data_IF_226540207685
#
_entry.id   IF_226540207685
#
_cell.length_a   1.000
_cell.length_b   1.000
_cell.length_c   1.000
_cell.angle_alpha   90.00
_cell.angle_beta   90.00
_cell.angle_gamma   90.00
#
_symmetry.space_group_name_H-M   'P 1'
#
loop_
_entity.id
_entity.type
_entity.pdbx_description
1 polymer ?
#
# COMPACT_ATOMS: atom_id res chain seq x y z
N UNK A 1 13.37 -11.28 -19.83
CA UNK A 1 15.01 -10.57 -20.03
C UNK A 1 14.83 -11.82 -18.75
N UNK A 2 14.36 -11.63 -17.36
CA UNK A 2 14.73 -11.89 -16.10
C UNK A 2 14.01 -13.19 -15.54
N UNK A 3 12.75 -13.51 -16.22
CA UNK A 3 12.10 -14.70 -16.74
C UNK A 3 12.55 -15.82 -17.34
N UNK A 4 13.80 -15.30 -18.21
CA UNK A 4 14.62 -16.00 -19.26
C UNK A 4 15.62 -16.43 -18.50
N UNK A 5 16.29 -15.60 -17.60
CA UNK A 5 17.75 -15.32 -17.05
C UNK A 5 17.10 -16.66 -16.16
N UNK A 6 15.65 -16.85 -15.14
CA UNK A 6 15.33 -17.47 -14.31
C UNK A 6 15.75 -18.76 -14.41
N UNK A 7 14.72 -19.00 -15.86
CA UNK A 7 14.20 -20.40 -16.29
C UNK A 7 15.45 -20.86 -16.98
N UNK A 8 16.89 -19.64 -17.63
CA UNK A 8 17.64 -20.48 -18.24
C UNK A 8 19.31 -21.12 -16.74
N UNK A 9 19.02 -20.62 -15.47
CA UNK A 9 19.77 -20.79 -14.34
C UNK A 9 19.17 -22.07 -13.48
N UNK A 10 18.08 -21.97 -13.86
CA UNK A 10 17.22 -23.53 -13.15
C UNK A 10 17.27 -24.46 -13.81
N UNK A 11 17.21 -24.68 -15.46
CA UNK A 11 17.88 -26.07 -15.88
C UNK A 11 19.04 -26.21 -16.45
N UNK A 12 20.08 -24.99 -15.73
CA UNK A 12 21.25 -25.33 -15.51
C UNK A 12 22.30 -25.75 -14.27
N UNK A 13 21.21 -25.73 -13.42
CA UNK A 13 21.57 -25.32 -12.27
C UNK A 13 21.01 -27.22 -10.73
N UNK A 14 21.21 -27.65 -10.54
CA UNK A 14 21.37 -28.53 -9.36
C UNK A 14 20.54 -28.34 -8.48
N UNK A 15 20.58 -26.87 -7.95
CA UNK A 15 20.32 -26.11 -6.57
C UNK A 15 19.65 -24.79 -7.30
N UNK A 16 18.68 -24.11 -6.38
CA UNK A 16 17.70 -23.74 -6.39
C UNK A 16 18.43 -22.04 -6.71
N UNK A 17 17.50 -20.94 -7.69
CA UNK A 17 18.21 -19.57 -8.01
C UNK A 17 18.59 -18.98 -6.70
N UNK A 18 17.76 -19.02 -6.40
CA UNK A 18 18.05 -18.11 -4.46
C UNK A 18 19.13 -18.66 -4.06
N UNK A 19 19.23 -19.77 -3.93
CA UNK A 19 20.62 -20.38 -3.20
C UNK A 19 21.90 -20.33 -3.99
N UNK A 20 22.12 -20.00 -5.12
CA UNK A 20 23.24 -19.34 -5.95
C UNK A 20 23.33 -18.04 -5.88
N UNK A 21 22.11 -17.26 -6.01
CA UNK A 21 22.35 -15.98 -5.58
C UNK A 21 22.85 -15.57 -4.39
N UNK A 22 22.55 -16.26 -3.19
CA UNK A 22 23.23 -16.22 -1.82
C UNK A 22 24.60 -16.52 -1.92
N UNK A 23 24.95 -17.66 -2.28
CA UNK A 23 26.39 -18.29 -2.49
C UNK A 23 27.34 -17.01 -3.16
N UNK A 24 27.04 -16.48 -4.29
CA UNK A 24 27.76 -15.38 -5.24
C UNK A 24 27.57 -13.92 -4.58
N UNK A 25 26.38 -13.57 -4.10
CA UNK A 25 26.33 -11.90 -3.20
C UNK A 25 26.50 -11.79 -1.61
N UNK A 26 27.29 -12.72 -1.41
CA UNK A 26 27.53 -12.79 -0.17
C UNK A 26 29.14 -13.12 0.23
N UNK A 27 30.30 -11.88 1.21
CA UNK A 27 31.62 -11.71 0.88
C UNK A 27 32.09 -13.38 1.78
N UNK A 28 31.35 -14.10 2.36
CA UNK A 28 31.76 -14.80 3.10
C UNK A 28 30.80 -16.32 2.95
N UNK A 29 32.03 -17.62 2.50
CA UNK A 29 30.79 -18.58 2.11
C UNK A 29 30.04 -19.32 3.21
N UNK A 30 31.30 -19.17 4.28
CA UNK A 30 30.26 -19.71 5.68
C UNK A 30 28.98 -18.94 5.78
N UNK A 31 29.05 -18.06 5.79
CA UNK A 31 27.51 -17.32 6.26
C UNK A 31 27.01 -17.54 5.30
N UNK A 32 27.25 -17.58 4.14
CA UNK A 32 26.37 -18.42 2.80
C UNK A 32 25.54 -19.92 3.25
N UNK A 33 26.86 -20.76 3.57
CA UNK A 33 25.84 -21.90 4.03
C UNK A 33 24.99 -21.72 5.41
N UNK A 34 25.18 -21.15 6.08
CA UNK A 34 24.06 -20.99 7.06
C UNK A 34 23.12 -20.43 6.67
N UNK A 35 22.82 -19.15 5.74
CA UNK A 35 21.78 -18.60 5.36
C UNK A 35 21.19 -19.93 4.81
N UNK A 36 21.59 -20.90 3.64
CA UNK A 36 20.74 -21.21 2.42
C UNK A 36 20.44 -22.33 3.49
N UNK A 37 20.80 -23.16 4.78
CA UNK A 37 20.29 -24.24 5.77
C UNK A 37 18.77 -23.44 6.56
N UNK A 38 19.08 -22.24 6.70
CA UNK A 38 18.10 -21.70 7.36
C UNK A 38 16.69 -21.15 6.30
N UNK A 39 17.16 -20.73 5.28
CA UNK A 39 16.16 -21.06 3.77
C UNK A 39 15.61 -22.55 3.50
N UNK A 40 16.30 -23.04 3.48
CA UNK A 40 15.98 -24.70 2.90
C UNK A 40 14.57 -25.08 4.10
N UNK A 41 15.15 -25.39 5.49
CA UNK A 41 14.38 -25.52 6.72
C UNK A 41 13.20 -24.51 6.95
N UNK A 42 13.08 -23.32 6.47
CA UNK A 42 12.19 -22.19 6.55
C UNK A 42 11.38 -22.69 5.80
N UNK A 43 11.75 -22.74 4.54
CA UNK A 43 10.32 -23.26 3.35
C UNK A 43 9.98 -24.72 3.83
N UNK A 44 10.71 -25.33 4.48
CA UNK A 44 10.40 -26.81 4.77
C UNK A 44 9.00 -26.86 6.15
N UNK A 45 9.34 -25.71 6.77
CA UNK A 45 7.78 -25.68 8.08
C UNK A 45 6.49 -24.54 7.15
N UNK A 46 7.10 -23.96 6.43
CA UNK A 46 5.90 -23.59 5.51
C UNK A 46 5.31 -25.29 4.42
N UNK A 47 5.78 -25.56 3.67
CA UNK A 47 5.66 -26.18 2.82
C UNK A 47 5.05 -27.47 3.18
N UNK A 48 6.09 -28.43 4.41
CA UNK A 48 6.32 -29.56 4.95
C UNK A 48 7.33 -30.17 4.16
N UNK A 49 7.96 -31.06 4.39
CA UNK A 49 9.07 -31.91 4.20
C UNK A 49 9.26 -33.30 4.71
N UNK A 50 8.93 -34.70 3.90
CA UNK A 50 8.45 -35.42 4.32
C UNK A 50 10.12 -36.27 4.86
N UNK A 51 11.07 -36.05 4.35
CA UNK A 51 12.70 -36.36 4.57
C UNK A 51 13.15 -35.37 6.21
N UNK A 52 12.68 -33.85 6.15
CA UNK A 52 12.62 -33.51 7.42
C UNK A 52 11.77 -33.64 8.75
N UNK A 53 11.13 -34.63 8.12
CA UNK A 53 9.74 -34.97 9.65
C UNK A 53 8.60 -33.78 9.78
N UNK A 54 9.00 -33.06 8.91
CA UNK A 54 8.23 -31.41 8.76
C UNK A 54 6.67 -31.47 8.47
N UNK A 55 5.57 -31.40 9.63
CA UNK A 55 4.28 -30.95 9.07
C UNK A 55 4.12 -29.95 8.71
N UNK A 56 4.22 -29.32 7.66
CA UNK A 56 4.26 -28.15 6.97
C UNK A 56 2.68 -26.84 7.75
N UNK A 57 3.15 -25.75 7.58
CA UNK A 57 2.15 -24.86 8.49
C UNK A 57 1.82 -23.35 7.16
N UNK A 58 1.07 -23.99 5.84
CA UNK A 58 1.00 -23.21 4.55
C UNK A 58 -0.12 -22.25 5.01
N UNK A 59 -0.95 -22.47 5.26
CA UNK A 59 -2.30 -21.79 5.42
C UNK A 59 -2.11 -20.40 6.89
N UNK A 60 -1.68 -20.53 7.95
CA UNK A 60 -1.73 -19.79 8.72
C UNK A 60 0.05 -19.40 9.78
N UNK A 61 0.76 -20.49 9.16
CA UNK A 61 2.32 -20.65 9.61
C UNK A 61 2.06 -21.31 10.80
N UNK A 62 3.47 -20.77 12.02
CA UNK A 62 3.03 -21.94 13.03
C UNK A 62 3.25 -20.52 13.64
N UNK A 63 2.69 -19.11 13.90
CA UNK A 63 2.80 -18.09 14.59
C UNK A 63 3.77 -17.60 15.42
N UNK A 64 3.98 -17.63 16.45
CA UNK A 64 5.12 -17.27 17.63
C UNK A 64 6.00 -18.19 18.02
N UNK A 65 5.39 -19.69 17.34
CA UNK A 65 6.29 -20.47 17.81
C UNK A 65 7.37 -20.88 17.13
N UNK A 66 8.48 -21.67 17.90
CA UNK A 66 9.74 -21.96 17.67
C UNK A 66 9.46 -23.14 15.98
N UNK A 67 10.08 -22.50 14.90
CA UNK A 67 10.57 -23.18 14.08
C UNK A 67 11.23 -24.42 14.13
N UNK A 68 11.30 -25.78 13.32
CA UNK A 68 11.93 -26.77 13.03
C UNK A 68 13.03 -26.58 12.58
N UNK A 69 14.18 -26.87 13.04
CA UNK A 69 15.78 -26.63 12.45
C UNK A 69 16.51 -27.88 12.82
N UNK A 70 17.80 -28.03 11.90
CA UNK A 70 18.47 -29.17 12.18
C UNK A 70 18.96 -28.88 13.87
N UNK A 71 19.58 -30.28 14.22
CA UNK A 71 19.97 -30.50 15.55
C UNK A 71 20.89 -29.47 16.11
N UNK A 72 22.46 -29.09 14.98
CA UNK A 72 23.52 -28.84 14.83
C UNK A 72 23.05 -27.43 14.88
N UNK A 73 22.46 -26.50 14.94
CA UNK A 73 21.37 -25.12 14.37
C UNK A 73 20.77 -24.61 15.64
N UNK A 74 21.94 -24.22 16.90
CA UNK A 74 21.62 -23.83 17.88
C UNK A 74 20.76 -22.54 17.96
N UNK A 75 21.12 -21.63 17.13
CA UNK A 75 20.38 -20.36 16.77
C UNK A 75 18.94 -20.40 16.42
N UNK A 76 18.18 -20.05 17.28
CA UNK A 76 16.56 -19.89 16.45
C UNK A 76 16.16 -18.51 15.65
N UNK A 77 17.36 -17.77 15.19
CA UNK A 77 17.51 -16.41 14.75
C UNK A 77 17.12 -17.03 13.05
N UNK A 78 16.31 -16.22 12.31
CA UNK A 78 16.21 -16.17 10.63
C UNK A 78 16.55 -15.19 9.88
N UNK A 79 17.48 -15.15 9.19
CA UNK A 79 18.44 -14.72 8.43
C UNK A 79 17.37 -13.67 7.07
N UNK A 80 16.01 -13.98 7.07
CA UNK A 80 15.36 -13.47 5.89
C UNK A 80 14.17 -13.02 5.99
N UNK A 81 14.03 -12.03 5.98
CA UNK A 81 12.83 -11.09 6.38
C UNK A 81 10.98 -11.95 5.57
N UNK A 82 11.55 -11.77 3.86
CA UNK A 82 10.01 -12.86 3.17
C UNK A 82 9.89 -14.18 3.64
N UNK A 83 10.82 -14.54 3.75
CA UNK A 83 10.71 -16.17 4.77
C UNK A 83 9.99 -16.11 6.20
N UNK A 84 10.43 -15.10 6.75
CA UNK A 84 9.74 -15.04 8.37
C UNK A 84 8.09 -15.07 7.79
N UNK A 85 8.08 -14.15 7.39
CA UNK A 85 7.11 -13.99 6.85
C UNK A 85 5.74 -15.40 6.77
N UNK A 86 6.44 -16.07 5.83
CA UNK A 86 6.08 -17.10 5.49
C UNK A 86 5.46 -18.56 6.39
N UNK A 87 7.13 -18.02 7.14
CA UNK A 87 6.99 -19.48 8.47
C UNK A 87 5.91 -18.60 9.36
N UNK A 88 5.69 -17.65 9.83
CA UNK A 88 4.91 -17.09 11.13
C UNK A 88 3.09 -16.83 10.49
N UNK A 89 3.26 -16.54 9.54
CA UNK A 89 2.15 -16.16 9.08
C UNK A 89 0.99 -16.76 7.68
N UNK A 90 2.01 -17.67 6.99
CA UNK A 90 1.88 -18.88 5.67
C UNK A 90 2.03 -17.90 4.62
N UNK A 91 1.81 -18.76 4.02
CA UNK A 91 1.52 -18.19 2.23
C UNK A 91 0.33 -16.41 1.98
N UNK A 92 -0.57 -16.74 2.45
CA UNK A 92 -1.14 -15.18 2.65
C UNK A 92 -0.73 -14.54 3.32
N UNK A 93 -0.30 -14.34 4.46
CA UNK A 93 0.80 -13.16 5.53
C UNK A 93 1.58 -12.91 4.63
N UNK A 94 2.59 -13.96 3.74
CA UNK A 94 3.16 -13.05 3.36
C UNK A 94 2.77 -12.75 1.99
N UNK A 95 2.20 -13.64 1.24
CA UNK A 95 1.55 -12.59 -0.22
C UNK A 95 0.85 -11.58 0.06
N UNK A 96 0.13 -10.95 0.71
CA UNK A 96 0.05 -10.36 1.39
C UNK A 96 1.06 -8.65 1.45
N UNK A 97 1.72 -8.96 2.68
CA UNK A 97 3.13 -8.05 2.97
C UNK A 97 3.40 -8.06 1.22
N UNK A 98 4.19 -8.92 0.64
CA UNK A 98 4.88 -8.38 -0.33
C UNK A 98 4.11 -8.08 -1.49
N UNK A 99 2.99 -8.43 -1.63
CA UNK A 99 1.82 -8.16 -2.91
C UNK A 99 2.07 -6.61 -2.18
N UNK A 100 1.54 -6.13 -1.05
CA UNK A 100 1.15 -4.69 -0.64
C UNK A 100 2.66 -3.61 -0.67
N UNK A 101 3.64 -4.28 -0.93
CA UNK A 101 4.89 -3.78 -0.63
C UNK A 101 5.42 -3.37 -2.01
N UNK A 102 5.13 -4.69 -3.09
CA UNK A 102 6.02 -4.46 -4.15
C UNK A 102 4.87 -3.83 -5.26
N UNK A 103 3.57 -3.64 -4.81
CA UNK A 103 2.19 -2.90 -5.48
C UNK A 103 2.88 -1.29 -5.08
N UNK A 104 3.05 -1.13 -3.53
CA UNK A 104 3.35 0.32 -3.82
C UNK A 104 4.70 0.83 -4.37
N UNK A 105 5.70 0.11 -4.32
CA UNK A 105 6.58 0.53 -5.24
C UNK A 105 6.61 0.60 -6.73
N UNK A 106 5.62 -0.54 -7.45
CA UNK A 106 5.45 -0.47 -8.46
C UNK A 106 4.22 0.56 -8.75
N UNK A 107 3.71 1.35 -8.04
CA UNK A 107 2.86 2.43 -8.67
C UNK A 107 3.48 3.82 -8.58
N UNK A 108 4.46 3.92 -6.86
CA UNK A 108 5.13 5.10 -7.18
C UNK A 108 6.13 5.47 -8.31
N UNK A 109 6.94 4.02 -8.62
CA UNK A 109 7.68 4.06 -10.05
C UNK A 109 7.50 4.51 -10.91
N UNK A 110 6.20 4.47 -11.11
CA UNK A 110 5.52 4.57 -12.29
C UNK A 110 4.49 5.68 -12.64
N UNK A 111 4.66 6.68 -11.85
CA UNK A 111 4.10 7.85 -11.24
C UNK A 111 5.05 9.10 -12.08
N UNK A 112 4.41 9.17 -12.93
CA UNK A 112 4.96 10.62 -13.79
C UNK A 112 4.62 11.97 -13.13
N UNK A 113 5.52 13.17 -13.37
CA UNK A 113 5.40 14.21 -11.81
C UNK A 113 5.59 15.53 -13.31
N UNK A 114 4.92 15.41 -14.59
CA UNK A 114 5.13 16.20 -15.78
C UNK A 114 6.02 16.67 -15.22
N UNK A 115 7.44 16.87 -15.12
CA UNK A 115 8.46 17.53 -15.56
C UNK A 115 8.65 18.14 -14.17
N UNK A 116 8.21 17.94 -13.17
CA UNK A 116 8.36 18.65 -11.76
C UNK A 116 10.27 18.09 -11.44
N UNK A 117 11.11 18.25 -11.11
CA UNK A 117 12.55 17.86 -11.15
C UNK A 117 12.60 17.98 -9.71
N UNK A 118 11.99 18.67 -8.97
CA UNK A 118 12.25 18.34 -7.17
C UNK A 118 11.54 16.56 -7.09
N UNK A 119 10.21 17.07 -7.44
CA UNK A 119 9.30 15.05 -7.37
C UNK A 119 9.47 14.36 -7.92
N UNK A 120 10.69 14.41 -9.38
CA UNK A 120 11.08 13.10 -9.69
C UNK A 120 12.36 13.00 -8.62
N UNK A 121 13.32 13.64 -8.32
CA UNK A 121 14.30 13.40 -7.44
C UNK A 121 13.71 12.55 -6.19
N UNK A 122 12.69 12.99 -5.30
CA UNK A 122 12.24 12.47 -4.17
C UNK A 122 11.50 11.51 -4.54
N UNK A 123 11.07 10.95 -5.57
CA UNK A 123 10.69 9.59 -6.03
C UNK A 123 11.39 8.58 -6.04
N UNK A 124 12.52 9.09 -7.15
CA UNK A 124 13.52 8.19 -7.53
C UNK A 124 14.74 7.93 -6.02
N UNK A 125 14.87 8.98 -5.54
CA UNK A 125 15.61 8.20 -4.37
C UNK A 125 14.58 7.52 -3.44
N UNK A 126 13.49 7.58 -2.96
CA UNK A 126 12.50 6.56 -2.43
C UNK A 126 12.36 5.06 -3.06
N UNK A 127 12.79 5.07 -4.04
CA UNK A 127 12.03 3.85 -5.11
C UNK A 127 13.72 3.44 -4.98
N UNK A 128 14.63 3.84 -5.25
CA UNK A 128 16.18 3.12 -5.17
C UNK A 128 16.28 2.58 -3.52
N UNK A 129 15.82 3.55 -2.30
CA UNK A 129 16.25 3.09 -1.23
C UNK A 129 15.35 1.55 -1.21
N UNK A 130 14.01 1.55 -1.66
CA UNK A 130 13.13 0.48 -1.31
C UNK A 130 13.66 -0.43 -2.16
N UNK A 131 14.11 -0.36 -3.62
CA UNK A 131 14.59 -1.85 -4.16
C UNK A 131 15.80 -1.98 -3.49
N UNK A 132 16.71 -1.35 -3.07
CA UNK A 132 18.02 -1.83 -2.76
C UNK A 132 17.42 -2.39 -1.04
N UNK A 133 16.40 -1.92 -0.31
CA UNK A 133 16.19 -2.52 0.91
C UNK A 133 15.38 -3.89 0.56
N UNK A 134 14.86 -4.09 -0.61
CA UNK A 134 14.31 -5.75 -0.87
C UNK A 134 15.00 -6.50 -1.50
N UNK A 135 16.34 -6.24 -1.53
CA UNK A 135 17.90 -7.19 -1.52
C UNK A 135 18.23 -7.18 -0.47
N UNK A 136 18.07 -6.31 0.68
CA UNK A 136 18.88 -6.52 2.29
C UNK A 136 18.14 -7.36 2.62
N UNK A 137 16.69 -7.49 2.55
CA UNK A 137 15.96 -8.00 3.04
C UNK A 137 15.84 -9.55 2.96
N UNK A 138 15.82 -10.03 1.87
CA UNK A 138 16.24 -11.61 1.16
C UNK A 138 17.39 -12.15 2.49
N UNK A 139 17.92 -11.46 2.89
CA UNK A 139 19.27 -11.97 3.64
C UNK A 139 19.67 -11.51 5.06
N UNK A 140 18.52 -10.75 5.55
CA UNK A 140 18.37 -10.35 6.79
C UNK A 140 16.64 -9.86 7.10
N UNK A 141 16.33 -10.44 8.82
CA UNK A 141 15.25 -10.12 8.97
C UNK A 141 15.30 -8.89 9.95
N UNK A 142 14.42 -7.69 9.68
CA UNK A 142 14.08 -6.39 10.44
C UNK A 142 13.12 -6.37 11.69
N UNK A 143 14.13 -6.39 12.69
CA UNK A 143 13.28 -6.70 14.43
C UNK A 143 13.13 -5.61 14.81
N UNK A 144 11.79 -5.58 15.80
CA UNK A 144 11.36 -4.36 16.32
C UNK A 144 11.39 -3.08 15.73
N UNK A 145 11.80 -1.88 16.28
CA UNK A 145 12.11 -0.61 15.93
C UNK A 145 12.41 -0.25 14.58
N UNK A 146 13.40 -1.38 14.21
CA UNK A 146 13.99 -0.92 12.82
C UNK A 146 12.46 -1.78 11.54
N UNK A 147 11.83 -2.57 11.85
CA UNK A 147 10.84 -2.73 11.41
C UNK A 147 10.02 -2.03 11.45
N UNK A 148 9.65 -1.12 12.71
CA UNK A 148 8.24 -0.03 12.40
C UNK A 148 9.57 1.05 11.61
N UNK A 149 10.27 1.62 11.85
CA UNK A 149 10.68 2.63 10.55
C UNK A 149 10.95 2.39 9.67
N UNK A 150 11.07 1.00 8.86
CA UNK A 150 11.26 0.74 7.72
C UNK A 150 9.47 0.93 7.45
N UNK A 151 8.90 0.11 7.93
CA UNK A 151 7.30 0.38 7.12
C UNK A 151 6.53 2.11 7.55
N UNK A 152 7.04 2.42 8.30
CA UNK A 152 6.54 3.72 8.59
C UNK A 152 7.37 4.77 7.42
N UNK A 153 8.64 4.81 7.49
CA UNK A 153 9.00 5.98 5.79
C UNK A 153 8.22 5.00 4.56
N UNK A 154 8.22 3.67 4.41
CA UNK A 154 7.19 3.22 3.15
C UNK A 154 5.99 3.59 3.06
N UNK A 155 5.19 3.99 4.64
CA UNK A 155 3.83 4.32 4.38
C UNK A 155 4.06 5.83 4.15
N UNK A 156 5.07 6.78 4.49
CA UNK A 156 5.30 7.98 4.61
C UNK A 156 5.71 8.51 2.95
N UNK A 157 6.11 7.46 1.87
CA UNK A 157 6.19 7.66 0.47
C UNK A 157 4.89 7.32 -0.22
N UNK A 158 4.22 7.01 0.73
CA UNK A 158 2.67 6.17 -0.17
C UNK A 158 2.01 7.60 -0.79
N UNK A 159 2.00 8.92 -0.04
CA UNK A 159 1.31 10.07 -1.24
C UNK A 159 1.88 10.37 -1.90
N UNK A 160 3.17 10.25 -2.45
CA UNK A 160 3.58 10.25 -4.18
C UNK A 160 2.51 9.40 -4.94
N UNK A 161 1.74 8.50 -4.50
CA UNK A 161 0.51 8.47 -5.70
C UNK A 161 -0.59 9.47 -5.78
N UNK A 162 -0.61 9.95 -4.72
CA UNK A 162 -2.11 11.18 -5.27
C UNK A 162 -1.59 12.63 -5.30
N UNK A 163 -0.04 12.68 -5.27
CA UNK A 163 0.33 14.15 -5.46
C UNK A 163 0.38 14.29 -6.59
N UNK A 164 -0.44 15.65 -7.01
CA UNK A 164 -0.41 16.40 -8.48
C UNK A 164 0.54 17.29 -8.61
N UNK A 165 1.57 17.15 -9.68
CA UNK A 165 2.39 17.92 -9.47
C UNK A 165 2.19 19.36 -10.19
N UNK A 166 0.89 19.76 -10.91
CA UNK A 166 0.94 20.48 -11.16
C UNK A 166 -0.41 21.72 -9.95
N UNK A 167 -0.80 20.76 -8.79
CA UNK A 167 -1.11 21.63 -8.09
C UNK A 167 -0.46 23.06 -7.94
N UNK A 168 -1.47 24.25 -7.88
CA UNK A 168 -1.11 25.52 -7.00
C UNK A 168 -1.18 25.27 -5.52
N UNK A 169 -0.38 26.60 -4.83
CA UNK A 169 -0.70 26.20 -3.52
C UNK A 169 -2.07 26.53 -2.98
N UNK A 170 -2.82 27.37 -3.96
CA UNK A 170 -4.04 27.12 -3.35
C UNK A 170 -4.82 26.43 -3.67
N UNK A 171 -4.76 24.93 -4.44
CA UNK A 171 -5.30 23.78 -4.79
C UNK A 171 -5.11 23.11 -3.61
N UNK A 172 -3.80 23.03 -2.79
CA UNK A 172 -3.98 22.09 -1.47
C UNK A 172 -5.20 22.41 -0.74
N UNK A 173 -5.69 23.63 -0.50
CA UNK A 173 -6.83 24.01 1.12
C UNK A 173 -8.31 24.15 0.14
N UNK A 174 -8.46 23.92 -1.10
CA UNK A 174 -9.44 23.65 -1.56
C UNK A 174 -10.28 22.58 -0.93
N UNK A 175 -11.45 22.48 -0.53
CA UNK A 175 -12.51 21.26 0.15
C UNK A 175 -12.43 20.97 -1.47
N UNK A 176 -12.03 19.00 -1.71
CA UNK A 176 -12.14 18.25 -2.73
C UNK A 176 -13.60 18.18 -3.12
N UNK A 177 -14.35 18.78 -4.26
CA UNK A 177 -15.50 18.39 -4.56
C UNK A 177 -16.15 17.55 -4.46
N UNK A 178 -16.84 17.16 -3.32
CA UNK A 178 -18.10 15.75 -3.10
C UNK A 178 -18.74 15.50 -4.31
N UNK A 179 -18.12 14.38 -5.02
CA UNK A 179 -19.22 13.89 -5.86
C UNK A 179 -20.69 14.13 -5.51
N UNK A 180 -20.99 15.13 -6.74
CA UNK A 180 -22.52 15.35 -6.27
C UNK A 180 -23.22 14.10 -7.00
N UNK A 181 -23.71 13.90 -5.70
CA UNK A 181 -24.64 12.64 -5.54
C UNK A 181 -26.05 13.48 -6.02
N UNK A 182 -26.80 13.22 -6.96
CA UNK A 182 -27.56 13.82 -7.36
C UNK A 182 -29.12 12.80 -6.18
N UNK A 183 -29.65 13.89 -5.60
CA UNK A 183 -31.26 13.26 -5.03
C UNK A 183 -30.76 13.30 -3.07
N UNK A 184 -29.63 13.89 -2.93
CA UNK A 184 -29.66 13.40 -1.33
C UNK A 184 -30.78 15.09 -1.49
N UNK A 185 -32.07 15.09 -0.56
CA UNK A 185 -32.93 15.91 0.15
C UNK A 185 -32.21 16.42 1.56
N UNK A 186 -31.69 17.52 1.09
CA UNK A 186 -30.90 17.86 2.73
C UNK A 186 -31.95 18.53 3.55
N UNK A 187 -31.76 17.87 4.67
CA UNK A 187 -32.38 18.05 6.01
C UNK A 187 -32.23 18.83 6.37
N UNK A 188 -32.46 19.83 6.38
CA UNK A 188 -32.21 21.02 7.48
C UNK A 188 -32.95 21.72 8.00
N UNK A 189 -32.51 21.96 9.27
CA UNK A 189 -34.00 22.56 10.37
C UNK A 189 -34.19 23.41 10.65
N UNK A 190 -33.54 24.50 9.30
CA UNK A 190 -33.94 25.75 9.08
C UNK A 190 -34.69 25.72 7.55
N UNK A 191 -35.47 26.92 7.54
CA UNK A 191 -36.70 27.08 6.35
C UNK A 191 -35.74 27.78 5.12
N UNK A 192 -35.85 27.11 4.29
CA UNK A 192 -34.71 27.41 3.24
C UNK A 192 -35.21 28.78 2.92
N UNK A 193 -34.38 29.80 2.53
CA UNK A 193 -34.67 31.00 1.91
C UNK A 193 -35.53 30.93 0.68
N UNK A 194 -36.21 30.90 0.36
CA UNK A 194 -36.72 30.93 -1.23
C UNK A 194 -35.91 31.90 -2.06
N UNK A 195 -35.37 31.34 -3.54
CA UNK A 195 -34.50 31.49 -4.20
C UNK A 195 -34.75 33.18 -5.31
N UNK A 196 -33.68 33.36 -5.59
CA UNK A 196 -34.34 34.51 -6.16
C UNK A 196 -35.26 34.63 -7.15
N UNK A 197 -35.62 33.43 -8.01
CA UNK A 197 -36.54 33.48 -8.94
C UNK A 197 -38.27 33.13 -7.62
N UNK A 198 -38.17 32.68 -7.00
CA UNK A 198 -39.49 32.32 -5.98
C UNK A 198 -39.77 34.00 -5.21
N UNK A 199 -38.27 34.70 -4.88
CA UNK A 199 -38.52 35.44 -4.11
C UNK A 199 -39.38 36.84 -5.25
N UNK A 200 -38.90 36.82 -6.87
CA UNK A 200 -39.94 37.73 -7.41
C UNK A 200 -41.30 37.69 -7.77
N UNK A 201 -41.48 36.34 -7.81
CA UNK A 201 -42.81 35.91 -8.10
C UNK A 201 -43.99 35.70 -6.72
N UNK A 202 -43.32 36.21 -5.37
CA UNK A 202 -44.22 36.56 -4.39
C UNK A 202 -44.60 38.07 -4.15
N UNK A 203 -43.01 38.65 -4.57
CA UNK A 203 -43.60 40.35 -4.82
C UNK A 203 -44.33 40.64 -6.11
N UNK A 204 -44.26 39.77 -6.95
CA UNK A 204 -45.55 40.35 -8.20
C UNK A 204 -47.08 39.92 -7.61
N UNK A 205 -47.04 38.49 -6.64
CA UNK A 205 -48.15 38.34 -6.37
C UNK A 205 -48.47 38.90 -5.02
N UNK A 206 -48.09 39.83 -4.69
CA UNK A 206 -48.47 40.55 -3.42
C UNK A 206 -48.61 41.91 -3.99
N UNK A 207 -48.18 42.58 -5.11
CA UNK A 207 -48.48 43.67 -5.97
C UNK A 207 -49.67 43.51 -6.35
N UNK A 208 -49.97 42.19 -7.04
CA UNK A 208 -51.35 42.56 -7.57
C UNK A 208 -52.34 42.08 -6.79
N UNK A 209 -52.68 41.24 -5.33
CA UNK A 209 -53.27 41.36 -4.49
C UNK A 209 -53.73 42.41 -3.67
N UNK A 210 -52.75 43.79 -3.11
CA UNK A 210 -52.80 45.10 -3.03
C UNK A 210 -53.58 45.97 -4.42
N UNK A 211 -53.14 45.65 -5.13
CA UNK A 211 -54.13 46.62 -6.32
C UNK A 211 -55.20 46.00 -6.26
N UNK A 212 -55.89 45.09 -6.43
CA UNK A 212 -57.46 44.27 -6.25
C UNK A 212 -57.88 44.67 -4.66
N UNK A 213 -57.29 44.93 -3.58
CA UNK A 213 -57.88 44.95 -2.30
C UNK A 213 -57.98 47.17 -2.57
N UNK A 214 -57.12 48.07 -3.27
CA UNK A 214 -57.31 48.97 -3.40
C UNK A 214 -58.83 49.54 -4.03
N UNK A 215 -58.73 48.80 -5.30
CA UNK A 215 -59.94 48.76 -6.65
C UNK A 215 -61.52 48.63 -5.58
N UNK A 216 -61.39 47.81 -4.81
CA UNK A 216 -62.48 47.13 -4.27
C UNK A 216 -63.12 48.02 -2.99
N UNK A 217 -62.57 48.71 -2.85
CA UNK A 217 -62.69 50.02 -0.83
C UNK A 217 -63.46 51.39 -2.01
N UNK A 218 -64.00 51.65 -3.16
CA UNK A 218 -64.15 52.46 -3.64
C UNK A 218 -65.90 52.50 -4.08
N UNK A 219 -66.55 52.83 -3.33
CA UNK A 219 -67.93 53.17 -3.48
C UNK A 219 -68.38 54.93 -3.44
N UNK A 220 -69.10 54.81 -4.75
CA UNK A 220 -69.43 56.20 -5.08
C UNK A 220 -70.72 56.18 -4.25
N UNK A 221 -71.02 57.51 -3.90
CA UNK A 221 -71.87 58.47 -3.28
C UNK A 221 -72.87 57.49 -2.48
#
# INVERSE_FOLDING_TARGET
LFALAYVAIDILSNRTPLQIFMSYATFSAHTAYWRSIIFEWGVANVIGSTEKGITGSPLFGIGLKEWIRPYYMYSGSMDNFWLVMAVRYGIPGFATVTLGYILGVAKIMRRDFDGNSALTQFRLAWVFTFLGLSFTLCTVHVWTSIYSFVFFFFGAGMWFITVNANATPEDSDAPQPEPSQPGRIRYTRFAQKPGPAERITSVAKARTARGLQQSAGQKPA
#
